data_IF_182062957447
#
_entry.id   IF_182062957447
#
_cell.length_a   1.000
_cell.length_b   1.000
_cell.length_c   1.000
_cell.angle_alpha   90.00
_cell.angle_beta   90.00
_cell.angle_gamma   90.00
#
_symmetry.space_group_name_H-M   'P 1'
#
loop_
_entity.id
_entity.type
_entity.pdbx_description
1 polymer ?
#
# COMPACT_ATOMS: atom_id res chain seq x y z
N UNK A 1 13.59 9.39 16.36
CA UNK A 1 12.56 8.92 15.25
C UNK A 1 12.02 7.61 15.49
N UNK A 2 10.36 6.99 16.15
CA UNK A 2 10.38 6.13 16.35
C UNK A 2 10.42 5.05 14.59
N UNK A 3 10.31 3.41 14.68
CA UNK A 3 10.41 2.76 13.47
C UNK A 3 9.21 3.37 12.64
N UNK A 4 8.46 3.86 13.18
CA UNK A 4 6.92 3.99 12.08
C UNK A 4 7.54 5.11 10.97
N UNK A 5 7.84 6.23 11.70
CA UNK A 5 8.05 7.49 10.90
C UNK A 5 9.21 6.89 10.41
N UNK A 6 10.18 6.14 10.49
CA UNK A 6 11.74 5.62 9.76
C UNK A 6 10.98 4.89 8.63
N UNK A 7 9.90 4.01 8.65
CA UNK A 7 9.19 3.23 7.68
C UNK A 7 8.77 4.07 6.23
N UNK A 8 7.68 4.73 6.97
CA UNK A 8 7.35 5.89 6.35
C UNK A 8 8.16 6.78 5.53
N UNK A 9 9.03 7.31 5.93
CA UNK A 9 10.24 7.94 5.26
C UNK A 9 11.11 6.78 3.68
N UNK A 10 11.13 5.84 4.52
CA UNK A 10 11.65 4.72 3.34
C UNK A 10 11.07 4.52 2.52
N UNK A 11 9.47 4.50 2.48
CA UNK A 11 8.62 4.52 1.47
C UNK A 11 8.15 5.60 0.65
N UNK A 12 8.86 6.98 1.14
CA UNK A 12 8.52 8.11 0.59
C UNK A 12 9.77 8.75 -0.23
N UNK A 13 11.13 7.78 -0.01
CA UNK A 13 12.07 7.79 -0.81
C UNK A 13 11.88 6.52 -1.95
N UNK A 14 11.20 5.88 -1.59
CA UNK A 14 10.91 5.14 -2.80
C UNK A 14 10.44 5.66 -3.93
N UNK A 15 8.98 6.05 -3.41
CA UNK A 15 8.59 6.70 -4.23
C UNK A 15 9.23 8.55 -5.17
N UNK A 16 10.32 8.79 -4.24
CA UNK A 16 11.07 9.46 -5.08
C UNK A 16 11.83 9.03 -5.76
N UNK A 17 12.60 8.04 -5.71
CA UNK A 17 13.58 7.74 -6.32
C UNK A 17 13.13 6.72 -7.78
N UNK A 18 11.67 6.23 -7.71
CA UNK A 18 10.93 6.01 -8.98
C UNK A 18 10.34 7.27 -9.67
N UNK A 19 10.23 8.34 -9.07
CA UNK A 19 8.97 9.71 -9.85
C UNK A 19 11.24 10.20 -10.49
N UNK A 20 12.24 10.16 -10.24
CA UNK A 20 13.59 10.12 -10.80
C UNK A 20 14.26 9.25 -11.94
N UNK A 21 13.50 7.89 -11.96
CA UNK A 21 13.81 6.68 -12.30
C UNK A 21 15.35 6.16 -12.48
N UNK A 22 15.79 6.74 -10.79
CA UNK A 22 16.56 6.24 -10.07
C UNK A 22 16.22 4.46 -9.60
N UNK A 23 16.10 3.49 -10.30
CA UNK A 23 15.83 2.26 -10.35
C UNK A 23 16.46 1.55 -9.55
N UNK A 24 18.05 1.78 -9.49
CA UNK A 24 19.19 1.76 -8.50
C UNK A 24 18.80 1.83 -7.21
N UNK A 25 18.51 2.76 -6.64
CA UNK A 25 17.90 3.46 -5.45
C UNK A 25 16.72 2.75 -5.15
N UNK A 26 15.80 2.35 -6.11
CA UNK A 26 14.47 1.88 -5.82
C UNK A 26 14.24 0.18 -5.66
N UNK A 27 15.44 -0.47 -6.49
CA UNK A 27 15.52 -1.88 -6.14
C UNK A 27 16.59 -1.63 -4.27
N UNK A 28 17.24 -1.22 -4.12
CA UNK A 28 17.77 -0.93 -2.88
C UNK A 28 17.02 -0.94 -1.83
N UNK A 29 15.94 -0.64 -1.79
CA UNK A 29 14.84 -0.40 -0.54
C UNK A 29 13.59 -1.65 -0.77
N UNK A 30 14.14 -2.49 -1.73
CA UNK A 30 13.24 -3.80 -1.72
C UNK A 30 14.10 -4.85 -1.32
N UNK A 31 13.40 -6.09 -0.61
CA UNK A 31 13.71 -7.24 -0.40
C UNK A 31 14.21 -8.14 -2.15
N UNK A 32 15.18 -8.43 -2.16
CA UNK A 32 15.77 -9.51 -3.16
C UNK A 32 14.31 -10.40 -3.18
N UNK A 33 14.05 -11.20 -2.82
CA UNK A 33 12.40 -11.68 -2.67
C UNK A 33 11.21 -11.10 -2.03
N UNK A 34 11.04 -9.95 -2.27
CA UNK A 34 9.93 -9.30 -2.47
C UNK A 34 8.14 -10.25 -2.41
N UNK A 35 7.77 -10.33 -1.45
CA UNK A 35 6.41 -11.05 -1.71
C UNK A 35 5.18 -9.89 -2.22
N UNK A 36 4.99 -10.26 -3.70
CA UNK A 36 4.03 -9.37 -4.23
C UNK A 36 2.89 -9.64 -4.08
N UNK A 37 1.41 -9.46 -3.83
CA UNK A 37 0.29 -9.37 -4.39
C UNK A 37 -0.58 -8.49 -4.78
N UNK A 38 -0.96 -8.79 -6.16
CA UNK A 38 -1.90 -7.39 -7.14
C UNK A 38 -3.45 -7.98 -7.24
N UNK A 39 -4.10 -6.83 -7.00
CA UNK A 39 -5.77 -7.00 -7.67
C UNK A 39 -5.69 -5.75 -8.23
N UNK A 40 -6.53 -5.84 -8.95
CA UNK A 40 -6.78 -4.76 -9.91
C UNK A 40 -7.35 -5.39 -11.54
N UNK A 41 -7.40 -4.67 -12.65
CA UNK A 41 -7.48 -4.68 -14.23
C UNK A 41 -6.39 -5.12 -14.15
N UNK A 42 -6.11 -6.42 -14.63
CA UNK A 42 -4.79 -6.86 -15.36
C UNK A 42 -3.90 -6.09 -15.83
N UNK A 43 -4.17 -4.64 -16.92
CA UNK A 43 -3.58 -3.99 -17.62
C UNK A 43 -3.00 -2.58 -16.92
N UNK A 44 -3.14 -3.02 -15.60
CA UNK A 44 -3.19 -1.43 -14.63
C UNK A 44 -1.84 -2.43 -13.33
N UNK A 45 -0.66 -3.05 -14.11
CA UNK A 45 0.19 -3.97 -13.49
C UNK A 45 1.29 -2.79 -13.56
N UNK A 46 1.31 -1.52 -13.08
CA UNK A 46 2.06 -0.48 -13.68
C UNK A 46 3.33 -0.29 -12.52
N UNK A 47 3.20 -0.78 -11.19
CA UNK A 47 5.05 -1.09 -10.77
C UNK A 47 5.35 -2.10 -11.25
N UNK A 48 5.02 -3.42 -11.09
CA UNK A 48 5.60 -4.60 -11.38
C UNK A 48 6.19 -4.17 -12.89
N UNK A 49 5.65 -3.77 -13.95
CA UNK A 49 6.67 -3.28 -14.71
C UNK A 49 7.47 -2.54 -15.01
N UNK A 50 7.31 -1.42 -13.87
CA UNK A 50 8.56 -0.18 -13.68
C UNK A 50 9.28 -0.97 -12.88
N UNK A 51 9.28 -1.68 -12.01
CA UNK A 51 10.81 -2.23 -11.25
C UNK A 51 10.88 -3.51 -12.21
N UNK A 52 10.56 -4.02 -13.11
CA UNK A 52 11.14 -5.08 -13.87
C UNK A 52 11.80 -4.67 -15.46
N UNK A 53 11.53 -3.07 -15.58
CA UNK A 53 11.98 -2.69 -16.59
C UNK A 53 11.38 -3.18 -17.83
N UNK A 54 10.18 -3.39 -17.73
CA UNK A 54 9.09 -3.69 -18.85
C UNK A 54 8.11 -2.27 -19.51
N UNK A 55 8.31 -1.75 -18.50
CA UNK A 55 7.90 -0.32 -18.43
C UNK A 55 9.20 1.09 -18.59
N UNK A 56 9.03 2.02 -18.97
CA UNK A 56 9.90 3.02 -19.27
C UNK A 56 9.48 4.16 -17.89
N UNK A 57 10.53 4.57 -17.00
CA UNK A 57 10.21 5.92 -16.54
C UNK A 57 9.32 6.93 -16.81
N UNK A 58 8.51 7.42 -16.49
CA UNK A 58 7.21 8.25 -16.74
C UNK A 58 5.67 7.19 -17.59
N UNK A 59 5.75 6.18 -17.70
CA UNK A 59 4.44 5.67 -18.67
C UNK A 59 3.36 5.99 -17.27
N UNK A 60 3.75 5.31 -16.17
CA UNK A 60 3.25 5.64 -15.25
C UNK A 60 3.70 5.78 -14.32
N UNK A 61 3.36 7.36 -13.37
CA UNK A 61 4.00 8.33 -12.28
C UNK A 61 2.75 7.89 -11.17
N UNK A 62 3.39 7.32 -10.44
CA UNK A 62 3.07 6.99 -8.57
C UNK A 62 3.32 8.55 -7.70
N UNK A 63 2.14 9.09 -7.71
CA UNK A 63 2.81 10.37 -7.36
C UNK A 63 1.32 10.16 -5.75
N UNK A 64 2.06 9.42 -4.56
CA UNK A 64 1.06 9.66 -3.54
C UNK A 64 0.84 10.56 -3.05
N UNK A 65 -0.76 10.56 -2.85
CA UNK A 65 -1.43 11.96 -2.07
C UNK A 65 -1.63 11.87 -0.85
N UNK A 66 -1.10 10.47 -0.06
CA UNK A 66 -1.46 10.32 1.22
C UNK A 66 -0.73 9.08 1.47
N UNK A 67 0.38 9.47 2.41
CA UNK A 67 1.12 7.75 3.12
C UNK A 67 1.35 8.04 4.74
N UNK A 68 0.36 6.86 5.07
CA UNK A 68 0.11 6.76 6.27
C UNK A 68 0.44 5.66 6.98
N UNK A 69 1.08 5.38 7.97
CA UNK A 69 1.72 4.03 8.59
C UNK A 69 0.48 3.62 9.68
N UNK A 70 0.76 1.85 9.67
CA UNK A 70 -0.61 1.84 10.27
C UNK A 70 0.34 -0.01 10.78
N UNK A 71 -0.84 -0.63 11.60
CA UNK A 71 -0.24 -1.82 12.20
C UNK A 71 1.08 -1.99 13.05
N UNK A 72 0.94 -1.17 13.75
CA UNK A 72 2.14 -0.67 14.99
C UNK A 72 3.68 0.08 14.14
N UNK A 73 3.05 0.81 12.78
CA UNK A 73 4.35 0.85 12.26
C UNK A 73 5.18 0.39 11.31
N UNK A 74 4.53 -1.30 11.46
CA UNK A 74 5.50 -1.88 10.37
C UNK A 74 5.01 -2.22 8.99
N UNK A 75 3.46 -1.60 8.52
CA UNK A 75 2.98 -1.52 7.43
C UNK A 75 2.87 0.55 7.37
N UNK A 76 3.07 0.81 5.90
CA UNK A 76 2.62 2.04 4.87
C UNK A 76 1.85 1.82 4.14
N UNK A 77 0.70 2.24 4.40
CA UNK A 77 -0.13 2.55 2.84
C UNK A 77 0.16 4.03 2.34
N UNK A 78 0.31 3.66 0.88
CA UNK A 78 0.05 4.87 0.36
C UNK A 78 -0.82 4.94 -0.89
N UNK A 79 -1.73 5.96 -1.08
CA UNK A 79 -2.57 6.18 -2.14
C UNK A 79 -3.15 7.55 -3.01
N UNK A 80 -3.06 7.37 -4.38
CA UNK A 80 -2.77 8.31 -5.36
C UNK A 80 -3.92 7.88 -6.06
N UNK A 81 -3.79 8.78 -7.39
CA UNK A 81 -3.91 8.29 -8.66
C UNK A 81 -3.42 9.11 -9.79
N UNK A 82 -3.29 8.12 -10.77
CA UNK A 82 -2.80 8.75 -12.27
C UNK A 82 -3.95 9.26 -12.72
N UNK A 83 -3.79 10.33 -14.29
CA UNK A 83 -4.85 10.78 -14.67
C UNK A 83 -6.12 10.98 -13.81
N UNK A 84 -7.32 10.25 -14.77
CA UNK A 84 -8.73 10.54 -13.91
C UNK A 84 -9.55 9.19 -14.11
N UNK A 85 -8.32 7.71 -14.35
CA UNK A 85 -9.26 6.52 -14.30
C UNK A 85 -8.62 5.46 -13.65
N UNK A 86 -7.13 6.06 -13.51
CA UNK A 86 -6.07 5.32 -12.18
C UNK A 86 -6.32 5.50 -10.98
N UNK A 87 -7.10 4.88 -10.01
CA UNK A 87 -6.92 5.02 -8.48
C UNK A 87 -6.12 4.04 -8.21
N UNK A 88 -4.96 4.49 -6.63
CA UNK A 88 -4.40 3.27 -6.92
C UNK A 88 -4.23 2.83 -5.51
N UNK A 89 -4.03 2.26 -4.46
CA UNK A 89 -3.77 1.88 -3.03
C UNK A 89 -2.32 0.76 -3.02
N UNK A 90 -1.08 1.11 -2.33
CA UNK A 90 0.05 0.82 -2.10
C UNK A 90 -0.12 0.25 -0.55
N UNK A 91 -0.01 -1.17 -0.08
CA UNK A 91 0.43 -1.27 1.12
C UNK A 91 1.74 -2.18 1.11
N UNK A 92 2.92 -1.40 2.11
CA UNK A 92 4.02 -2.11 2.35
C UNK A 92 4.78 -2.26 3.48
N UNK A 93 5.22 -3.59 3.88
CA UNK A 93 5.72 -4.10 5.12
C UNK A 93 7.13 -3.93 5.01
N UNK A 94 7.49 -3.14 6.35
CA UNK A 94 9.01 -2.62 6.27
C UNK A 94 9.31 -3.30 7.62
N UNK A 95 10.11 -4.69 7.33
CA UNK A 95 10.98 -5.21 8.20
C UNK A 95 12.47 -4.59 8.11
N UNK A 96 13.22 -4.61 9.51
CA UNK A 96 14.64 -4.39 9.20
C UNK A 96 15.11 -3.19 8.49
N UNK A 97 14.26 -2.31 8.09
CA UNK A 97 14.38 -1.19 7.15
C UNK A 97 14.49 -1.64 6.38
N UNK A 98 14.44 -2.39 5.24
CA UNK A 98 13.88 -3.46 3.78
C UNK A 98 12.37 -3.51 3.87
N UNK A 99 11.71 -3.28 2.66
CA UNK A 99 10.48 -3.59 1.89
C UNK A 99 10.22 -5.13 1.66
N UNK A 100 10.11 -5.92 2.37
CA UNK A 100 9.87 -7.65 2.34
C UNK A 100 8.21 -7.92 1.93
N UNK A 101 7.09 -7.45 2.05
CA UNK A 101 6.13 -7.19 1.13
C UNK A 101 5.21 -6.48 0.39
N UNK A 102 4.54 -6.67 -0.38
CA UNK A 102 3.96 -5.00 -1.15
C UNK A 102 2.37 -5.72 -1.37
N UNK A 103 1.55 -4.81 -1.48
CA UNK A 103 0.56 -5.21 -1.78
C UNK A 103 -0.19 -4.02 -2.90
N UNK A 104 -0.67 -4.33 -4.43
CA UNK A 104 -0.97 -3.65 -4.80
C UNK A 104 -2.09 -3.70 -5.29
N UNK A 105 -3.39 -2.56 -5.08
CA UNK A 105 -4.85 -2.47 -5.18
C UNK A 105 -5.16 -1.27 -6.69
N UNK A 106 -5.33 -1.65 -7.59
CA UNK A 106 -5.67 -0.56 -8.43
C UNK A 106 -7.69 -0.71 -9.15
N UNK A 107 -8.03 0.30 -9.35
CA UNK A 107 -9.76 1.02 -8.72
C UNK A 107 -9.99 -0.05 -8.07
N UNK A 108 -9.62 -0.11 -6.65
CA UNK A 108 -10.18 -1.11 -5.83
C UNK A 108 -10.17 -0.32 -4.37
N UNK A 109 -11.12 -0.35 -3.81
CA UNK A 109 -11.24 0.62 -2.27
C UNK A 109 -10.64 -0.63 -1.12
N UNK A 110 -9.67 0.01 -0.12
CA UNK A 110 -9.17 -0.89 0.83
C UNK A 110 -9.83 -0.41 2.11
N UNK A 111 -9.87 -1.28 2.80
CA UNK A 111 -9.62 -1.21 4.38
C UNK A 111 -8.97 -1.80 5.09
N UNK A 112 -8.07 -1.19 6.30
CA UNK A 112 -7.01 -1.75 7.06
C UNK A 112 -7.53 -2.18 7.96
N UNK A 113 -7.31 -3.26 8.71
CA UNK A 113 -7.93 -3.78 9.97
C UNK A 113 -6.76 -4.48 10.36
N UNK A 114 -6.54 -4.45 11.89
CA UNK A 114 -5.56 -4.84 12.88
C UNK A 114 -5.98 -6.19 13.13
N UNK A 115 -4.85 -7.53 12.78
CA UNK A 115 -5.65 -8.50 13.56
C UNK A 115 -4.79 -9.28 14.32
N UNK A 116 -5.36 -9.54 15.32
CA UNK A 116 -4.87 -9.75 16.88
C UNK A 116 -5.36 -11.17 17.94
N UNK A 117 -4.24 -12.45 18.78
CA UNK A 117 -4.92 -13.03 19.25
C UNK A 117 -6.18 -12.64 20.27
N UNK A 118 -5.79 -10.93 20.48
CA UNK A 118 -6.83 -10.49 21.78
C UNK A 118 -8.48 -10.03 20.69
N UNK A 119 -8.33 -10.34 19.54
CA UNK A 119 -9.58 -10.18 18.68
C UNK A 119 -10.70 -11.34 18.66
N UNK A 120 -10.41 -12.34 18.49
CA UNK A 120 -10.86 -13.54 18.39
C UNK A 120 -11.49 -14.17 20.20
N UNK A 121 -10.68 -13.84 21.12
CA UNK A 121 -11.34 -14.43 22.47
C UNK A 121 -12.30 -13.72 22.84
N UNK A 122 -12.43 -12.34 22.28
CA UNK A 122 -13.35 -11.30 22.76
C UNK A 122 -14.82 -11.09 21.76
N UNK A 123 -14.70 -11.87 21.24
CA UNK A 123 -16.09 -11.97 19.65
C UNK A 123 -17.01 -12.51 20.72
N UNK A 124 -17.17 -13.01 21.44
CA UNK A 124 -18.10 -13.70 22.63
C UNK A 124 -18.50 -12.75 23.59
N UNK A 125 -18.02 -12.26 23.83
CA UNK A 125 -18.69 -11.00 24.75
C UNK A 125 -18.80 -9.67 24.14
N UNK A 126 -20.79 -9.95 23.76
CA UNK A 126 -21.64 -9.34 23.74
C UNK A 126 -21.57 -8.06 21.92
N UNK A 127 -22.03 -7.72 21.71
CA UNK A 127 -22.68 -6.94 20.38
C UNK A 127 -21.44 -5.84 19.83
N UNK A 128 -20.36 -5.44 20.90
CA UNK A 128 -20.09 -3.83 20.85
C UNK A 128 -18.84 -3.52 21.63
N UNK A 129 -17.41 -4.37 21.01
CA UNK A 129 -15.98 -4.12 21.04
C UNK A 129 -15.21 -5.08 20.70
N UNK A 130 -14.79 -5.19 19.13
CA UNK A 130 -13.53 -5.69 18.64
C UNK A 130 -13.39 -6.61 17.90
N UNK A 131 -14.19 -6.46 16.98
CA UNK A 131 -13.88 -7.30 15.70
C UNK A 131 -12.51 -6.24 14.78
N UNK A 132 -11.71 -6.26 14.82
CA UNK A 132 -10.41 -5.68 14.03
C UNK A 132 -10.72 -4.62 14.55
N UNK A 133 -9.57 -3.27 14.70
CA UNK A 133 -9.76 -2.43 14.46
C UNK A 133 -9.26 -1.09 13.12
N UNK A 134 -10.52 -0.95 13.13
CA UNK A 134 -10.17 0.07 11.69
C UNK A 134 -9.13 0.88 12.12
N UNK A 135 -7.72 0.32 10.96
CA UNK A 135 -6.44 1.26 10.96
C UNK A 135 -6.84 2.96 9.71
N UNK A 136 -7.12 2.25 8.54
CA UNK A 136 -7.16 2.87 7.82
C UNK A 136 -8.18 2.63 7.08
N UNK A 137 -8.65 3.81 5.68
CA UNK A 137 -9.59 3.33 4.83
C UNK A 137 -9.24 4.53 3.45
N UNK A 138 -9.41 3.45 2.69
CA UNK A 138 -9.50 4.74 1.62
C UNK A 138 -10.16 5.75 1.19
N UNK A 139 -9.52 6.94 1.15
CA UNK A 139 -10.03 7.88 0.62
C UNK A 139 -10.63 7.99 -1.30
N UNK A 140 -11.51 7.26 -1.27
CA UNK A 140 -11.82 6.92 -2.60
C UNK A 140 -12.32 7.48 -3.49
N UNK A 141 -12.74 8.68 -3.02
CA UNK A 141 -13.71 10.12 -3.15
C UNK A 141 -12.68 10.34 -4.32
N UNK A 142 -12.50 9.54 -5.51
CA UNK A 142 -12.38 9.91 -6.62
C UNK A 142 -13.21 11.05 -7.56
N UNK A 143 -13.11 11.46 -9.08
CA UNK A 143 -13.59 12.22 -9.39
C UNK A 143 -14.54 11.25 -10.25
N UNK A 144 -14.54 9.69 -10.22
CA UNK A 144 -15.06 9.23 -11.43
C UNK A 144 -16.54 8.77 -10.58
N UNK A 145 -17.25 8.57 -10.09
CA UNK A 145 -18.49 8.84 -9.27
C UNK A 145 -19.40 7.32 -9.78
N UNK A 146 -18.11 6.43 -9.49
CA UNK A 146 -18.13 4.85 -9.80
C UNK A 146 -17.89 4.38 -8.23
N UNK A 147 -19.07 2.81 -8.23
CA UNK A 147 -18.49 2.02 -7.31
C UNK A 147 -16.98 1.51 -7.23
N UNK A 148 -16.25 1.29 -6.32
CA UNK A 148 -14.98 0.67 -7.07
C UNK A 148 -15.11 -0.87 -5.87
N UNK A 149 -15.17 -2.57 -6.10
CA UNK A 149 -14.67 -3.17 -5.47
C UNK A 149 -13.81 -2.70 -4.08
N UNK A 150 -14.48 -3.62 -3.21
CA UNK A 150 -14.25 -2.97 -1.78
C UNK A 150 -12.94 -4.27 -0.70
N UNK A 151 -11.61 -4.08 -0.48
CA UNK A 151 -11.00 -5.24 0.00
C UNK A 151 -10.81 -4.98 1.19
N UNK A 152 -10.35 -5.97 2.14
CA UNK A 152 -9.98 -5.88 3.86
C UNK A 152 -8.59 -6.32 3.72
N UNK A 153 -7.58 -5.60 4.13
CA UNK A 153 -6.10 -5.95 4.17
C UNK A 153 -6.16 -6.22 5.61
N UNK A 154 -5.95 -7.31 6.01
CA UNK A 154 -5.53 -7.67 7.45
C UNK A 154 -4.07 -7.22 7.69
N UNK A 155 -3.44 -6.17 8.63
CA UNK A 155 -2.41 -6.15 8.94
C UNK A 155 -2.25 -6.86 10.71
#
# INVERSE_FOLDING_TARGET
MDIGERNKMLVESLYESLSKGDMEVAAGILAEDVDWWFHGPPRCQHMRRLLTGEAGPGEFQFVPRQVTQVGGGRWVVAEGWEGQHAYWVHAWEVENGVITRFREYFNTSVTVREVGPGSSEMAFMGPNKKAGMQLWQSEARGPLGRSMPGLVLAV
#
